data_IF_939192035078
#
_entry.id   IF_939192035078
#
_cell.length_a   1.000
_cell.length_b   1.000
_cell.length_c   1.000
_cell.angle_alpha   90.00
_cell.angle_beta   90.00
_cell.angle_gamma   90.00
#
_symmetry.space_group_name_H-M   'P 1'
#
loop_
_entity.id
_entity.type
_entity.pdbx_description
1 polymer ?
#
# COMPACT_ATOMS: atom_id res chain seq x y z
N UNK A 1 -24.24 28.88 29.06
CA UNK A 1 -24.05 27.02 29.34
C UNK A 1 -22.65 26.84 28.26
N UNK A 2 -21.83 26.23 28.34
CA UNK A 2 -20.58 25.93 27.62
C UNK A 2 -20.77 25.03 26.94
N UNK A 3 -20.67 25.57 25.38
CA UNK A 3 -21.06 24.23 24.15
C UNK A 3 -19.94 22.89 24.44
N UNK A 4 -20.71 22.30 24.57
CA UNK A 4 -19.43 20.90 24.62
C UNK A 4 -18.49 20.65 23.28
N UNK A 5 -17.27 20.53 24.13
CA UNK A 5 -16.14 20.81 22.64
C UNK A 5 -16.17 19.12 21.76
N UNK A 6 -16.99 19.58 20.64
CA UNK A 6 -17.01 17.77 20.34
C UNK A 6 -15.42 17.16 20.48
N UNK A 7 -15.81 15.47 20.08
CA UNK A 7 -14.34 15.14 20.83
C UNK A 7 -13.31 14.87 20.11
N UNK A 8 -13.69 15.38 18.26
CA UNK A 8 -13.24 15.21 17.25
C UNK A 8 -12.62 16.46 16.49
N UNK A 9 -11.72 16.67 16.27
CA UNK A 9 -11.32 18.27 14.90
C UNK A 9 -10.93 17.59 14.05
N UNK A 10 -11.73 18.08 12.95
CA UNK A 10 -11.69 18.20 11.50
C UNK A 10 -11.18 18.99 11.00
N UNK A 11 -10.34 18.73 9.93
CA UNK A 11 -9.07 19.88 9.48
C UNK A 11 -8.80 19.69 7.82
N UNK A 12 -9.40 20.52 6.94
CA UNK A 12 -8.60 20.03 5.41
C UNK A 12 -7.38 20.91 5.84
N UNK A 13 -6.24 19.66 5.15
CA UNK A 13 -5.09 20.03 5.58
C UNK A 13 -4.34 20.64 3.92
N UNK A 14 -5.02 20.17 2.53
CA UNK A 14 -4.78 20.05 1.14
C UNK A 14 -5.74 19.91 0.33
N UNK A 15 -5.80 20.78 -0.62
CA UNK A 15 -7.14 20.54 -2.01
C UNK A 15 -5.83 19.87 -2.92
N UNK A 16 -6.00 18.97 -3.45
CA UNK A 16 -4.67 18.30 -4.84
C UNK A 16 -5.32 19.26 -5.62
N UNK A 17 -6.29 19.82 -5.88
CA UNK A 17 -5.97 20.61 -7.25
C UNK A 17 -5.53 21.90 -6.84
N UNK A 18 -5.50 22.49 -5.64
CA UNK A 18 -4.89 23.58 -5.69
C UNK A 18 -3.49 23.62 -5.80
N UNK A 19 -2.74 22.16 -5.72
CA UNK A 19 -1.25 21.94 -6.01
C UNK A 19 -0.90 21.34 -7.49
N UNK A 20 -2.17 21.99 -8.38
CA UNK A 20 -2.17 21.41 -9.71
C UNK A 20 -2.12 20.20 -10.12
N UNK A 21 -2.45 19.37 -9.40
CA UNK A 21 -2.88 18.14 -9.34
C UNK A 21 -4.73 17.88 -10.15
N UNK A 22 -4.71 17.48 -11.64
CA UNK A 22 -6.28 17.51 -12.66
C UNK A 22 -6.73 16.25 -11.80
N UNK A 23 -7.85 16.85 -11.31
CA UNK A 23 -9.25 16.03 -11.24
C UNK A 23 -9.41 14.73 -11.39
N UNK A 24 -8.60 14.55 -12.84
CA UNK A 24 -8.81 13.10 -13.22
C UNK A 24 -8.21 12.22 -13.00
N UNK A 25 -6.84 12.64 -12.24
CA UNK A 25 -6.07 11.50 -11.48
C UNK A 25 -6.12 11.09 -10.41
N UNK A 26 -7.25 11.72 -9.92
CA UNK A 26 -7.76 11.50 -8.45
C UNK A 26 -8.26 10.18 -7.92
N UNK A 27 -8.22 9.53 -8.32
CA UNK A 27 -8.15 7.75 -8.03
C UNK A 27 -7.59 7.17 -7.28
N UNK A 28 -8.27 5.62 -6.86
CA UNK A 28 -7.40 4.85 -6.20
C UNK A 28 -6.19 4.18 -6.76
N UNK A 29 -6.11 4.33 -8.63
CA UNK A 29 -5.10 3.60 -9.11
C UNK A 29 -4.45 4.47 -9.47
N UNK A 30 -4.38 6.04 -9.13
CA UNK A 30 -3.67 7.17 -9.36
C UNK A 30 -2.85 7.88 -8.01
N UNK A 31 -3.76 7.90 -6.92
CA UNK A 31 -3.40 8.29 -5.80
C UNK A 31 -2.54 7.24 -5.12
N UNK A 32 -1.51 7.54 -4.56
CA UNK A 32 -0.93 6.64 -2.93
C UNK A 32 -0.81 7.27 -2.19
N UNK A 33 -1.20 7.18 -1.00
CA UNK A 33 -0.47 7.48 0.08
C UNK A 33 -0.63 6.77 1.21
N UNK A 34 0.90 6.44 1.41
CA UNK A 34 1.54 5.29 2.44
C UNK A 34 1.89 6.05 4.06
N UNK A 35 2.00 6.97 3.88
CA UNK A 35 2.30 8.03 5.17
C UNK A 35 1.28 9.05 5.42
N UNK A 36 1.60 10.39 6.24
CA UNK A 36 1.28 11.37 6.36
C UNK A 36 1.92 12.48 5.85
N UNK A 37 3.56 11.90 5.47
CA UNK A 37 4.63 12.18 4.90
C UNK A 37 4.49 12.81 3.15
N UNK A 38 4.21 11.80 2.60
CA UNK A 38 3.76 12.18 1.21
C UNK A 38 2.78 11.79 0.82
N UNK A 39 1.81 12.37 -0.19
CA UNK A 39 1.03 11.97 -1.18
C UNK A 39 2.09 11.66 -2.74
N UNK A 40 1.54 10.52 -3.37
CA UNK A 40 2.17 10.23 -4.76
C UNK A 40 1.31 10.50 -5.75
N UNK A 41 1.34 11.07 -6.87
CA UNK A 41 -0.05 10.87 -7.57
C UNK A 41 0.50 10.62 -9.19
N UNK A 42 0.07 9.90 -10.02
CA UNK A 42 0.46 9.20 -11.34
C UNK A 42 -0.48 10.23 -12.05
N UNK A 43 0.40 10.60 -13.32
CA UNK A 43 -0.18 11.73 -14.35
C UNK A 43 0.17 10.81 -15.67
N UNK A 44 -0.91 10.62 -16.15
CA UNK A 44 -0.64 10.08 -17.94
C UNK A 44 -1.06 10.60 -18.92
N UNK A 45 -1.03 12.05 -18.79
CA UNK A 45 -1.42 13.18 -20.03
C UNK A 45 -1.59 14.53 -19.45
N UNK A 46 -0.56 15.42 -20.01
CA UNK A 46 0.27 14.97 -21.62
C UNK A 46 1.38 14.22 -21.65
N UNK A 47 2.03 14.06 -20.50
CA UNK A 47 3.25 13.43 -20.57
C UNK A 47 2.69 12.54 -19.26
N UNK A 48 3.65 10.79 -18.91
CA UNK A 48 3.80 10.09 -18.01
C UNK A 48 4.63 10.85 -16.73
N UNK A 49 3.73 11.02 -15.80
CA UNK A 49 4.86 11.72 -14.38
C UNK A 49 4.23 11.30 -13.67
N UNK A 50 5.44 11.39 -12.59
CA UNK A 50 5.10 11.09 -10.97
C UNK A 50 5.04 12.13 -10.23
N UNK A 51 3.83 12.52 -9.74
CA UNK A 51 4.22 13.91 -8.77
C UNK A 51 4.30 13.43 -7.52
N UNK A 52 5.18 14.09 -6.76
CA UNK A 52 5.56 13.86 -5.55
C UNK A 52 4.96 14.52 -4.44
N UNK A 53 4.13 14.84 -3.55
CA UNK A 53 3.62 15.88 -2.47
C UNK A 53 4.59 16.17 -1.21
N UNK A 54 5.19 16.19 -1.07
CA UNK A 54 5.59 16.64 0.64
C UNK A 54 5.09 17.50 1.74
N UNK A 55 4.36 16.95 2.84
CA UNK A 55 3.17 17.09 3.04
C UNK A 55 4.38 18.33 4.30
N UNK A 56 5.31 18.66 4.35
CA UNK A 56 6.24 19.75 4.92
C UNK A 56 6.03 21.10 4.38
N UNK A 57 6.27 20.80 2.77
CA UNK A 57 5.99 21.76 1.70
C UNK A 57 5.29 21.62 0.55
N UNK A 58 3.62 21.43 1.11
CA UNK A 58 2.47 20.84 -0.05
C UNK A 58 2.33 21.75 -1.22
N UNK A 59 2.61 22.92 -1.17
CA UNK A 59 3.29 23.81 -2.20
C UNK A 59 4.00 23.86 -3.09
N UNK A 60 4.88 22.82 -2.88
CA UNK A 60 6.59 22.91 -3.46
C UNK A 60 6.43 21.18 -4.16
N UNK A 61 5.26 20.65 -4.98
CA UNK A 61 5.22 19.72 -5.23
C UNK A 61 6.27 19.01 -6.61
N UNK A 62 6.88 17.93 -6.90
CA UNK A 62 8.16 17.41 -6.94
C UNK A 62 7.16 16.92 -8.39
N UNK A 63 7.69 17.05 -9.55
CA UNK A 63 7.38 16.56 -10.85
C UNK A 63 8.22 15.62 -11.40
N UNK A 64 8.30 14.02 -11.74
CA UNK A 64 9.60 13.67 -11.97
C UNK A 64 8.48 13.21 -13.54
N UNK A 65 8.99 12.94 -14.80
CA UNK A 65 8.82 12.43 -15.56
C UNK A 65 9.43 10.84 -15.57
N UNK A 66 8.52 9.92 -15.12
CA UNK A 66 8.32 8.51 -15.12
C UNK A 66 7.01 8.00 -15.70
N UNK A 67 7.56 6.79 -16.22
CA UNK A 67 6.49 5.94 -16.76
C UNK A 67 6.58 5.20 -15.91
N UNK A 68 5.30 4.30 -15.34
CA UNK A 68 4.85 3.47 -14.41
C UNK A 68 3.79 3.05 -14.22
N UNK A 69 3.40 1.54 -14.08
CA UNK A 69 2.09 1.32 -13.72
C UNK A 69 1.31 2.15 -12.27
N UNK A 70 2.60 1.65 -11.28
CA UNK A 70 2.03 2.00 -10.27
C UNK A 70 3.79 2.91 -9.28
N UNK A 71 3.19 3.61 -8.41
CA UNK A 71 4.32 4.61 -7.28
C UNK A 71 3.70 4.65 -6.03
N UNK A 72 4.95 3.93 -5.66
CA UNK A 72 4.55 4.23 -3.55
C UNK A 72 5.58 5.15 -3.36
N UNK A 73 5.22 5.98 -2.38
CA UNK A 73 6.73 6.58 -1.46
C UNK A 73 6.72 6.05 -0.16
N UNK A 74 7.95 5.67 0.63
CA UNK A 74 8.03 4.96 1.55
C UNK A 74 7.89 6.00 2.90
N UNK A 75 7.27 5.16 3.50
CA UNK A 75 6.43 6.35 4.69
C UNK A 75 7.41 6.92 5.59
N UNK A 76 8.54 6.57 5.64
CA UNK A 76 9.66 7.56 6.35
C UNK A 76 10.61 8.21 4.88
N UNK A 77 11.06 7.77 4.47
CA UNK A 77 12.21 8.66 3.70
C UNK A 77 12.01 8.33 2.30
N UNK A 78 12.82 9.35 1.64
CA UNK A 78 12.44 9.75 -0.06
C UNK A 78 13.00 8.31 -0.81
N UNK A 79 12.49 7.12 -0.60
CA UNK A 79 12.46 6.21 -1.71
C UNK A 79 11.09 5.98 -2.38
N UNK A 80 11.02 5.94 -3.84
CA UNK A 80 10.15 5.79 -4.51
C UNK A 80 10.11 4.65 -4.72
N UNK A 81 9.32 3.59 -4.78
CA UNK A 81 9.52 2.37 -5.40
C UNK A 81 8.10 2.46 -6.47
N UNK A 82 8.53 1.82 -7.79
CA UNK A 82 8.26 2.11 -9.21
C UNK A 82 7.28 0.33 -9.48
N UNK A 83 6.43 0.31 -9.75
CA UNK A 83 6.09 -1.07 -10.51
C UNK A 83 5.91 -0.39 -12.05
N UNK A 84 6.48 -1.23 -13.44
CA UNK A 84 6.38 -0.85 -14.08
C UNK A 84 6.04 -2.61 -15.12
N UNK A 85 4.85 -2.35 -15.76
CA UNK A 85 5.02 -3.87 -16.45
C UNK A 85 5.72 -4.23 -17.77
N UNK A 86 6.73 -5.52 -17.88
CA UNK A 86 7.62 -5.65 -18.73
C UNK A 86 6.78 -6.01 -20.28
N UNK A 87 7.14 -5.12 -21.01
CA UNK A 87 6.67 -5.23 -22.74
C UNK A 87 6.28 -6.39 -23.16
N UNK A 88 5.12 -6.73 -23.54
CA UNK A 88 5.25 -8.37 -23.99
C UNK A 88 5.15 -9.35 -23.11
N UNK A 89 4.78 -9.16 -22.03
CA UNK A 89 4.89 -10.18 -20.49
C UNK A 89 3.93 -10.07 -19.42
N UNK A 90 3.61 -10.80 -18.49
CA UNK A 90 2.76 -10.93 -17.78
C UNK A 90 3.66 -10.55 -16.08
N UNK A 91 5.46 -9.92 -16.76
CA UNK A 91 5.77 -9.90 -15.35
C UNK A 91 5.89 -8.47 -15.33
N UNK A 92 6.30 -8.23 -13.59
CA UNK A 92 6.45 -6.76 -13.28
C UNK A 92 7.48 -6.50 -12.80
N UNK A 93 8.23 -4.78 -13.63
CA UNK A 93 9.30 -5.03 -12.95
C UNK A 93 9.33 -3.87 -12.20
N UNK A 94 9.97 -4.08 -10.73
CA UNK A 94 10.13 -3.32 -9.32
C UNK A 94 11.13 -3.18 -9.59
N UNK A 95 11.44 -1.54 -9.30
CA UNK A 95 12.21 -0.46 -8.70
C UNK A 95 12.02 -0.37 -7.61
N UNK A 96 13.37 0.06 -6.52
CA UNK A 96 12.93 1.51 -5.50
C UNK A 96 14.15 2.42 -6.16
N UNK A 97 13.83 3.70 -6.06
CA UNK A 97 14.86 4.68 -6.58
C UNK A 97 14.98 6.39 -5.00
N UNK A 98 16.29 6.03 -4.91
CA UNK A 98 16.43 7.01 -3.77
C UNK A 98 16.16 8.66 -4.43
N UNK A 99 15.00 9.43 -4.12
CA UNK A 99 15.16 10.65 -5.03
C UNK A 99 16.30 11.36 -4.26
N UNK A 100 16.78 11.32 -3.29
CA UNK A 100 17.46 12.28 -3.05
C UNK A 100 18.98 12.61 -2.89
N UNK A 101 19.45 11.06 -3.66
CA UNK A 101 20.44 10.00 -4.14
C UNK A 101 20.71 10.39 -5.25
N UNK A 102 19.44 10.44 -6.10
CA UNK A 102 19.12 10.44 -7.44
C UNK A 102 19.84 8.81 -8.09
N UNK A 103 19.46 7.95 -7.05
CA UNK A 103 20.41 6.76 -7.51
C UNK A 103 19.23 5.50 -7.21
N UNK A 104 19.31 4.41 -8.27
CA UNK A 104 18.60 3.18 -7.88
C UNK A 104 19.21 2.84 -6.86
N UNK A 105 18.04 2.07 -5.68
CA UNK A 105 18.84 1.15 -4.65
C UNK A 105 18.47 -0.38 -5.30
N UNK A 106 17.39 -0.84 -5.37
CA UNK A 106 17.08 -2.02 -5.72
C UNK A 106 16.09 -2.31 -7.12
N UNK A 107 16.13 -2.96 -7.62
CA UNK A 107 15.41 -3.93 -8.92
C UNK A 107 15.42 -5.10 -9.00
N UNK A 108 13.98 -5.76 -9.08
CA UNK A 108 14.17 -7.20 -9.22
C UNK A 108 12.80 -7.08 -9.92
N UNK A 109 12.83 -8.20 -10.96
CA UNK A 109 11.76 -8.92 -12.21
C UNK A 109 10.68 -9.56 -11.50
N UNK A 110 9.86 -9.84 -11.22
CA UNK A 110 8.85 -10.33 -10.33
C UNK A 110 8.49 -11.43 -11.43
N UNK A 111 8.51 -12.91 -11.34
CA UNK A 111 7.93 -13.75 -12.11
C UNK A 111 6.41 -13.76 -12.39
N UNK A 112 5.61 -13.39 -11.33
CA UNK A 112 4.02 -13.23 -11.32
C UNK A 112 3.45 -11.67 -11.02
N UNK A 113 2.53 -11.58 -12.11
CA UNK A 113 1.98 -10.18 -12.23
C UNK A 113 1.47 -9.83 -10.38
N UNK A 114 2.29 -8.70 -9.80
CA UNK A 114 2.00 -8.32 -8.63
C UNK A 114 0.36 -7.00 -8.51
N UNK A 115 -0.28 -8.02 -8.05
CA UNK A 115 -1.94 -7.58 -8.00
C UNK A 115 -2.19 -6.02 -7.30
N UNK A 116 -1.81 -6.71 -5.96
CA UNK A 116 -0.92 -5.13 -5.01
C UNK A 116 0.31 -5.01 -4.43
N UNK A 117 0.74 -4.34 -4.06
CA UNK A 117 1.87 -3.77 -2.85
C UNK A 117 1.60 -3.25 -2.42
N UNK A 118 2.54 -2.54 -1.06
CA UNK A 118 2.10 -1.62 -0.07
C UNK A 118 3.46 -1.56 0.81
N UNK A 119 3.91 -0.92 1.54
CA UNK A 119 4.76 -0.51 2.45
C UNK A 119 4.04 -1.04 3.80
N UNK A 120 4.65 -2.08 3.94
CA UNK A 120 4.47 -2.68 5.57
C UNK A 120 5.22 -2.30 6.32
N UNK A 121 6.27 -1.80 6.31
CA UNK A 121 7.22 -1.23 7.52
C UNK A 121 8.07 -0.15 6.68
N UNK A 122 8.86 0.86 7.34
CA UNK A 122 9.45 1.87 6.99
C UNK A 122 10.86 0.68 6.12
N UNK A 123 10.79 -0.18 6.10
CA UNK A 123 11.97 -1.02 5.54
C UNK A 123 11.64 -2.52 4.56
N UNK A 124 10.22 -2.39 4.98
CA UNK A 124 9.88 -3.81 3.85
C UNK A 124 8.46 -3.34 3.22
N UNK A 125 8.40 -3.81 1.56
CA UNK A 125 7.24 -4.07 0.85
C UNK A 125 6.88 -5.36 0.76
N UNK A 126 5.74 -4.74 1.18
CA UNK A 126 4.37 -6.37 0.76
C UNK A 126 3.91 -6.37 -0.92
N UNK A 127 4.67 -7.74 -0.97
CA UNK A 127 3.85 -7.65 -2.68
C UNK A 127 3.33 -8.67 -2.64
N UNK A 128 1.89 -8.73 -3.49
CA UNK A 128 0.36 -9.46 -3.54
C UNK A 128 0.40 -10.24 -4.82
N UNK A 129 0.44 -11.41 -5.42
CA UNK A 129 0.46 -12.11 -6.39
C UNK A 129 -0.88 -12.57 -6.33
N UNK A 130 -1.55 -13.23 -7.74
CA UNK A 130 -2.53 -13.83 -7.62
C UNK A 130 -2.36 -15.17 -6.69
N UNK A 131 -1.18 -15.63 -5.95
CA UNK A 131 -0.95 -16.84 -5.69
C UNK A 131 -0.81 -16.89 -4.46
N UNK A 132 0.26 -15.81 -4.06
CA UNK A 132 1.02 -15.66 -2.80
C UNK A 132 1.74 -14.15 -2.44
N UNK A 133 1.90 -14.19 -1.20
CA UNK A 133 2.76 -12.80 -0.67
C UNK A 133 4.05 -12.75 -0.50
N UNK A 134 4.57 -11.68 -0.73
CA UNK A 134 5.78 -11.86 -0.71
C UNK A 134 6.39 -10.62 0.32
N UNK A 135 7.57 -10.44 0.89
CA UNK A 135 7.92 -9.74 2.13
C UNK A 135 9.71 -9.13 1.03
N UNK A 136 9.80 -7.56 0.46
CA UNK A 136 10.87 -7.34 -0.03
C UNK A 136 11.57 -6.14 0.41
N UNK A 137 12.87 -6.35 1.40
CA UNK A 137 13.29 -5.26 1.98
C UNK A 137 14.08 -4.86 1.37
N UNK A 138 14.19 -3.64 1.79
CA UNK A 138 15.16 -2.53 1.32
C UNK A 138 16.69 -2.89 1.51
N UNK A 139 16.88 -3.45 2.68
CA UNK A 139 18.05 -3.65 3.11
C UNK A 139 18.80 -4.61 2.58
N UNK A 140 20.27 -5.23 2.33
CA UNK A 140 20.90 -5.74 1.61
C UNK A 140 21.06 -5.75 0.23
N UNK A 141 21.81 -5.15 -0.82
CA UNK A 141 21.91 -4.64 -2.25
C UNK A 141 21.62 -6.20 -2.98
N UNK A 142 21.34 -7.50 -2.27
CA UNK A 142 21.34 -8.39 -3.17
C UNK A 142 19.89 -9.81 -2.79
N UNK A 143 19.38 -8.76 -1.50
CA UNK A 143 17.81 -9.27 -0.86
C UNK A 143 16.67 -9.22 -1.99
N UNK A 144 16.29 -10.31 -2.69
CA UNK A 144 15.50 -10.81 -3.50
C UNK A 144 14.09 -10.54 -2.50
N UNK A 145 12.59 -10.81 -3.28
CA UNK A 145 11.31 -10.86 -2.72
C UNK A 145 11.46 -12.51 -1.93
N UNK A 146 11.04 -12.59 -0.76
CA UNK A 146 10.77 -13.83 0.37
C UNK A 146 9.43 -13.92 0.09
N UNK A 147 8.56 -15.07 -0.17
CA UNK A 147 7.60 -16.10 0.07
C UNK A 147 7.11 -16.11 1.87
N UNK A 148 6.27 -15.25 1.86
CA UNK A 148 5.48 -15.09 3.23
C UNK A 148 4.73 -16.82 3.74
N UNK A 149 3.46 -16.60 2.87
CA UNK A 149 2.47 -17.57 2.48
C UNK A 149 1.63 -17.29 1.34
N UNK A 150 0.79 -18.64 0.89
CA UNK A 150 -0.01 -18.42 0.15
C UNK A 150 -1.57 -18.27 0.16
N UNK A 151 -2.26 -17.46 -0.86
CA UNK A 151 -3.48 -17.10 -0.39
C UNK A 151 -4.21 -17.79 -0.40
N UNK A 152 -5.28 -17.77 0.26
CA UNK A 152 -6.71 -18.76 0.38
C UNK A 152 -7.28 -18.91 -0.63
N UNK A 153 -7.84 -20.01 -1.25
CA UNK A 153 -9.41 -19.94 -1.46
C UNK A 153 -10.34 -19.17 -1.42
N UNK A 154 -10.32 -18.28 -0.23
CA UNK A 154 -11.55 -17.75 0.23
C UNK A 154 -11.53 -16.15 -0.42
N UNK A 155 -10.22 -15.48 -1.12
CA UNK A 155 -9.51 -14.52 -1.54
C UNK A 155 -9.12 -14.38 -3.06
N UNK A 156 -9.60 -15.72 -3.28
CA UNK A 156 -9.21 -16.18 -5.13
C UNK A 156 -10.49 -15.30 -5.82
N UNK A 157 -9.93 -14.35 -6.84
CA UNK A 157 -10.44 -13.48 -7.82
C UNK A 157 -11.07 -12.14 -6.57
N UNK A 158 -10.69 -11.77 -5.88
CA UNK A 158 -10.77 -11.12 -5.05
C UNK A 158 -9.81 -9.63 -5.28
N UNK A 159 -10.81 -8.49 -5.44
CA UNK A 159 -9.86 -7.32 -5.69
C UNK A 159 -9.05 -7.06 -4.22
N UNK A 160 -7.83 -7.28 -4.18
CA UNK A 160 -7.03 -7.13 -2.60
C UNK A 160 -7.16 -5.50 -2.15
N UNK A 161 -7.45 -4.68 -1.43
CA UNK A 161 -7.61 -3.30 -0.90
C UNK A 161 -6.62 -3.65 0.09
N UNK A 162 -6.07 -4.20 1.09
CA UNK A 162 -4.98 -3.91 1.98
C UNK A 162 -4.34 -5.12 2.11
N UNK A 163 -2.84 -4.66 2.90
CA UNK A 163 -2.09 -5.71 3.25
C UNK A 163 -1.56 -5.01 4.17
N UNK A 164 -1.43 -5.79 5.36
CA UNK A 164 -0.78 -5.03 7.06
C UNK A 164 -0.05 -5.92 7.52
N UNK A 165 0.65 -5.59 8.22
CA UNK A 165 1.54 -6.03 9.68
C UNK A 165 1.30 -6.03 10.50
N UNK A 166 1.50 -6.39 11.61
CA UNK A 166 1.88 -6.30 12.98
C UNK A 166 2.93 -5.54 13.44
N UNK A 167 2.97 -4.59 14.57
CA UNK A 167 4.18 -3.87 14.57
C UNK A 167 5.79 -4.93 15.06
N UNK A 168 5.20 -6.30 16.02
CA UNK A 168 6.41 -7.44 15.75
C UNK A 168 6.40 -7.83 14.37
N UNK A 169 5.92 -8.16 13.52
CA UNK A 169 6.10 -8.52 12.16
C UNK A 169 5.70 -10.40 12.27
N UNK A 170 4.89 -10.56 13.33
CA UNK A 170 4.29 -11.99 13.88
C UNK A 170 3.18 -12.06 13.27
N UNK A 171 2.44 -11.09 12.89
CA UNK A 171 0.72 -11.51 11.94
C UNK A 171 0.86 -10.73 10.84
N UNK A 172 0.28 -11.39 9.83
CA UNK A 172 0.53 -10.83 8.48
C UNK A 172 -1.46 -10.71 8.52
N UNK A 173 -1.63 -9.61 7.86
CA UNK A 173 -3.61 -9.57 7.62
C UNK A 173 -3.70 -8.87 6.08
N UNK A 174 -3.82 -9.80 5.12
CA UNK A 174 -4.62 -9.90 3.81
C UNK A 174 -6.00 -9.41 3.55
N UNK A 175 -6.53 -8.28 3.01
CA UNK A 175 -7.73 -8.10 3.17
C UNK A 175 -8.00 -7.81 1.70
N UNK A 176 -9.16 -8.40 0.61
CA UNK A 176 -9.83 -8.01 0.00
C UNK A 176 -11.22 -8.07 -0.51
N UNK A 177 -11.41 -7.65 -1.33
CA UNK A 177 -12.95 -7.60 -1.65
C UNK A 177 -13.63 -8.23 -3.23
N UNK A 178 -14.64 -8.56 -2.72
CA UNK A 178 -15.45 -9.45 -3.91
C UNK A 178 -17.14 -8.84 -4.49
N UNK A 179 -17.69 -8.77 -5.35
CA UNK A 179 -19.20 -8.10 -5.41
C UNK A 179 -20.03 -8.99 -4.75
N UNK A 180 -21.16 -8.33 -4.14
CA UNK A 180 -22.11 -9.12 -3.52
C UNK A 180 -22.49 -10.13 -4.53
N UNK A 181 -23.46 -11.01 -3.46
CA UNK A 181 -24.08 -12.20 -4.10
C UNK A 181 -25.11 -11.55 -5.75
N UNK A 182 -25.33 -12.65 -6.54
CA UNK A 182 -26.07 -11.96 -7.48
C UNK A 182 -27.30 -11.03 -7.51
N UNK A 183 -27.90 -11.48 -6.73
CA UNK A 183 -29.77 -10.77 -5.81
C UNK A 183 -29.34 -8.97 -5.46
N UNK A 184 -27.81 -9.08 -5.08
CA UNK A 184 -27.31 -7.81 -4.55
C UNK A 184 -25.95 -7.27 -4.43
N UNK A 185 -25.92 -7.09 -5.75
CA UNK A 185 -24.57 -6.84 -6.02
C UNK A 185 -23.62 -5.96 -5.89
N UNK A 186 -24.12 -4.93 -5.74
CA UNK A 186 -23.98 -3.82 -4.76
C UNK A 186 -23.67 -3.97 -3.22
N UNK A 187 -23.50 -4.66 -2.95
CA UNK A 187 -23.15 -5.32 -1.54
C UNK A 187 -21.53 -6.01 -1.64
N UNK A 188 -20.91 -5.17 -1.12
CA UNK A 188 -19.33 -5.63 -1.08
C UNK A 188 -18.97 -6.50 0.16
N UNK A 189 -18.83 -8.05 -0.23
CA UNK A 189 -18.45 -8.74 0.55
C UNK A 189 -16.91 -8.60 0.88
N UNK A 190 -16.44 -8.05 2.51
CA UNK A 190 -14.71 -8.49 2.74
C UNK A 190 -14.53 -9.63 3.45
N UNK A 191 -13.16 -10.05 2.55
CA UNK A 191 -12.78 -11.46 2.37
C UNK A 191 -11.39 -10.86 3.96
N UNK A 192 -10.86 -11.76 4.60
CA UNK A 192 -9.92 -11.71 5.14
C UNK A 192 -8.99 -12.73 5.36
N UNK A 193 -7.25 -12.41 5.08
CA UNK A 193 -6.62 -14.09 5.61
C UNK A 193 -5.92 -13.35 6.89
N UNK A 194 -5.97 -14.21 7.78
CA UNK A 194 -5.01 -13.71 8.79
C UNK A 194 -3.51 -14.75 9.21
N UNK A 195 -2.42 -14.35 8.72
CA UNK A 195 -1.41 -15.00 9.03
C UNK A 195 -0.57 -15.48 9.87
N UNK A 196 -0.32 -16.39 10.94
CA UNK A 196 0.91 -16.59 11.79
C UNK A 196 2.02 -16.71 11.69
N UNK A 197 3.01 -15.70 11.52
CA UNK A 197 4.52 -16.44 10.82
C UNK A 197 5.44 -17.59 11.86
N UNK A 198 4.49 -17.49 13.21
CA UNK A 198 6.06 -18.16 14.04
C UNK A 198 4.80 -19.81 13.97
N UNK A 199 3.55 -19.56 13.62
CA UNK A 199 2.81 -20.99 13.60
C UNK A 199 2.50 -21.46 12.39
N UNK A 200 3.14 -20.34 11.20
CA UNK A 200 3.08 -20.63 9.60
C UNK A 200 1.38 -21.10 9.32
N UNK A 201 0.84 -21.12 9.72
CA UNK A 201 -0.95 -20.92 10.07
C UNK A 201 -1.54 -19.58 9.65
N UNK A 202 -2.74 -20.29 8.82
CA UNK A 202 -3.60 -19.49 8.39
C UNK A 202 -4.86 -19.40 8.19
N UNK A 203 -5.62 -18.21 8.90
CA UNK A 203 -7.15 -18.34 9.71
C UNK A 203 -8.11 -17.64 8.17
N UNK A 204 -9.07 -18.06 7.80
CA UNK A 204 -9.87 -17.32 6.59
C UNK A 204 -10.89 -16.74 8.06
N UNK A 205 -11.14 -15.52 7.45
CA UNK A 205 -12.42 -14.11 8.12
C UNK A 205 -13.08 -13.71 7.04
N UNK A 206 -13.99 -13.24 7.79
CA UNK A 206 -14.96 -12.57 6.87
C UNK A 206 -14.86 -10.89 7.56
N UNK A 207 -14.38 -10.00 7.14
CA UNK A 207 -14.35 -8.72 7.36
C UNK A 207 -13.71 -7.66 6.02
N UNK A 208 -13.99 -6.73 6.38
CA UNK A 208 -13.92 -5.69 5.54
C UNK A 208 -12.58 -4.70 5.68
N UNK A 209 -12.57 -4.53 7.01
CA UNK A 209 -11.39 -3.83 7.28
C UNK A 209 -10.88 -4.59 8.53
N UNK A 210 -9.27 -4.39 9.11
CA UNK A 210 -8.54 -4.75 10.07
C UNK A 210 -7.32 -3.34 10.50
N UNK A 211 -6.82 -3.50 11.69
CA UNK A 211 -5.47 -3.19 12.11
C UNK A 211 -5.21 -3.75 13.18
N UNK A 212 -3.90 -3.64 13.63
CA UNK A 212 -3.04 -4.69 14.62
C UNK A 212 -3.01 -3.19 15.76
N UNK A 213 -3.23 -3.68 17.02
CA UNK A 213 -2.78 -2.43 17.97
C UNK A 213 -1.98 -2.92 18.82
N UNK A 214 -1.21 -2.66 19.98
CA UNK A 214 -0.71 -2.80 21.09
C UNK A 214 -1.45 -2.41 22.28
N UNK A 215 -2.05 -3.01 22.99
CA UNK A 215 -2.96 -2.63 24.82
C UNK A 215 -2.32 -3.26 25.63
N UNK A 216 -1.97 -2.40 26.48
CA UNK A 216 -1.12 -2.62 27.89
C UNK A 216 -2.67 -2.65 28.90
N UNK A 217 -3.06 -4.30 29.11
CA UNK A 217 -4.25 -4.40 30.24
C UNK A 217 -3.24 -3.92 31.32
N UNK A 218 -3.97 -2.94 32.35
CA UNK A 218 -4.01 -2.65 33.45
C UNK A 218 -4.60 -4.23 34.80
N UNK A 219 -3.99 -4.95 35.25
CA UNK A 219 -4.98 -5.87 36.17
C UNK A 219 -4.96 -4.87 37.64
N UNK A 220 -5.88 -3.92 37.78
CA UNK A 220 -6.14 -3.45 39.06
C UNK A 220 -6.24 -5.19 40.31
N UNK A 221 -4.66 -5.13 41.14
CA UNK A 221 -5.21 -6.20 41.96
C UNK A 221 -5.84 -5.45 43.17
N UNK A 222 -7.11 -6.30 43.41
CA UNK A 222 -7.74 -5.88 44.49
C UNK A 222 -7.45 -6.53 45.54
#
# INVERSE_FOLDING_TARGET
MAAANAPITMKEVLTLPSVGINQQFITFTNVTMESDKYICVRETSPQNSVVIIDMNMPMQPLRRPITADSALMNPNSRILALKAQVPGTTQDHLQMFNIEAKAKLKSHQMPEQVEFWKWITPKMLGLVTQNSVYHWSIEGCDSEPVKMFDRTANLENNQIINYKCSPNEKWLVLIGIAPGPPERPQLVKGNMQLFSVDQQQTQSLDAHAASFAQFKVNYLVL
#
